data_IF_015528951742
#
_entry.id   IF_015528951742
#
_cell.length_a   1.000
_cell.length_b   1.000
_cell.length_c   1.000
_cell.angle_alpha   90.00
_cell.angle_beta   90.00
_cell.angle_gamma   90.00
#
_symmetry.space_group_name_H-M   'P 1'
#
loop_
_entity.id
_entity.type
_entity.pdbx_description
1 polymer ?
#
# COMPACT_ATOMS: atom_id res chain seq x y z
N UNK A 1 -17.15 28.01 5.52
CA UNK A 1 -16.95 29.87 6.23
C UNK A 1 -16.74 30.08 7.24
N UNK A 2 -17.83 29.12 8.21
CA UNK A 2 -18.40 29.87 10.02
C UNK A 2 -17.32 29.46 10.69
N UNK A 3 -16.59 28.42 10.42
CA UNK A 3 -15.58 27.39 11.23
C UNK A 3 -14.34 28.38 11.19
N UNK A 4 -13.57 28.71 10.37
CA UNK A 4 -12.53 29.45 9.52
C UNK A 4 -12.92 31.01 10.42
N UNK A 5 -13.81 31.71 10.04
CA UNK A 5 -14.21 32.69 11.47
C UNK A 5 -13.89 32.25 12.85
N UNK A 6 -14.05 30.96 13.54
CA UNK A 6 -14.64 31.40 14.78
C UNK A 6 -13.08 30.52 15.32
N UNK A 7 -12.20 30.94 13.87
CA UNK A 7 -10.56 29.64 14.75
C UNK A 7 -10.73 28.62 15.00
N UNK A 8 -11.78 27.80 14.80
CA UNK A 8 -11.57 26.51 14.68
C UNK A 8 -10.88 25.08 14.35
N UNK A 9 -10.59 24.48 14.69
CA UNK A 9 -9.69 23.23 13.44
C UNK A 9 -10.14 22.61 12.44
N UNK A 10 -10.00 23.83 11.19
CA UNK A 10 -9.61 23.34 9.89
C UNK A 10 -9.22 21.62 9.56
N UNK A 11 -10.54 20.95 8.52
CA UNK A 11 -10.18 19.92 7.97
C UNK A 11 -9.31 20.03 6.84
N UNK A 12 -7.92 20.16 6.77
CA UNK A 12 -6.84 20.02 6.31
C UNK A 12 -7.02 19.41 4.71
N UNK A 13 -7.25 18.19 4.75
CA UNK A 13 -7.13 17.04 4.19
C UNK A 13 -8.54 16.24 3.58
N UNK A 14 -8.81 16.17 2.55
CA UNK A 14 -10.51 15.62 2.40
C UNK A 14 -10.61 14.06 2.82
N UNK A 15 -9.72 13.42 3.39
CA UNK A 15 -10.07 12.53 3.93
C UNK A 15 -10.37 12.78 5.43
N UNK A 16 -10.20 13.67 6.11
CA UNK A 16 -10.35 14.44 7.44
C UNK A 16 -12.31 14.56 7.24
N UNK A 17 -12.31 15.53 6.62
CA UNK A 17 -14.11 15.87 6.11
C UNK A 17 -14.81 14.84 5.20
N UNK A 18 -14.39 13.68 5.29
CA UNK A 18 -15.18 12.12 4.64
C UNK A 18 -15.22 11.79 5.97
N UNK A 19 -14.03 11.68 6.82
CA UNK A 19 -14.04 10.51 8.32
C UNK A 19 -15.18 11.10 9.15
N UNK A 20 -15.25 12.54 8.73
CA UNK A 20 -16.32 13.14 9.88
C UNK A 20 -17.93 13.35 9.17
N UNK A 21 -18.00 13.60 7.53
CA UNK A 21 -19.49 13.01 6.99
C UNK A 21 -19.53 11.48 7.81
N UNK A 22 -18.66 10.79 7.87
CA UNK A 22 -18.88 9.26 8.13
C UNK A 22 -19.28 8.98 9.47
N UNK A 23 -18.49 9.69 9.92
CA UNK A 23 -19.28 9.67 11.44
C UNK A 23 -20.69 10.38 11.90
N UNK A 24 -20.86 11.52 11.30
CA UNK A 24 -21.76 12.23 11.55
C UNK A 24 -22.96 11.27 10.63
N UNK A 25 -22.99 10.74 10.01
CA UNK A 25 -24.44 9.76 8.86
C UNK A 25 -24.03 8.67 9.80
N UNK A 26 -23.34 8.12 11.11
CA UNK A 26 -23.67 6.59 11.59
C UNK A 26 -22.88 5.37 10.25
N UNK A 27 -22.38 6.07 9.62
CA UNK A 27 -21.52 5.02 8.29
C UNK A 27 -20.35 4.60 9.38
N UNK A 28 -20.46 3.40 9.85
CA UNK A 28 -19.94 2.84 9.99
C UNK A 28 -18.97 1.52 9.15
N UNK A 29 -17.76 1.93 8.83
CA UNK A 29 -17.22 0.99 8.03
C UNK A 29 -17.46 -0.71 8.12
N UNK A 30 -17.77 -1.36 7.04
CA UNK A 30 -18.04 -2.60 7.24
C UNK A 30 -16.91 -3.52 8.13
N UNK A 31 -17.36 -3.86 9.03
CA UNK A 31 -16.63 -5.04 9.73
C UNK A 31 -15.93 -6.14 9.13
N UNK A 32 -16.84 -6.46 7.99
CA UNK A 32 -15.78 -7.44 7.39
C UNK A 32 -15.12 -7.37 6.52
N UNK A 33 -14.17 -7.42 6.66
CA UNK A 33 -12.73 -6.72 6.03
C UNK A 33 -12.59 -7.98 4.94
N UNK A 34 -13.12 -9.00 4.28
CA UNK A 34 -13.50 -9.78 3.21
C UNK A 34 -13.30 -8.88 2.03
N UNK A 35 -14.07 -7.79 1.71
CA UNK A 35 -14.25 -7.69 0.24
C UNK A 35 -13.01 -6.51 0.14
N UNK A 36 -12.71 -5.86 1.16
CA UNK A 36 -11.58 -4.68 0.84
C UNK A 36 -10.69 -4.71 2.19
N UNK A 37 -9.34 -4.69 1.97
CA UNK A 37 -8.42 -4.49 2.88
C UNK A 37 -7.47 -3.59 2.52
N UNK A 38 -7.21 -2.40 3.62
CA UNK A 38 -5.50 -2.01 3.00
C UNK A 38 -4.50 -2.48 4.22
N UNK A 39 -3.65 -2.85 3.12
CA UNK A 39 -2.57 -4.46 3.74
C UNK A 39 -1.53 -3.72 3.28
N UNK A 40 -0.93 -2.98 4.62
CA UNK A 40 0.99 -2.17 4.60
C UNK A 40 1.87 -3.61 5.03
N UNK A 41 2.39 -3.64 3.88
CA UNK A 41 3.29 -4.99 3.42
C UNK A 41 4.47 -4.30 4.01
N UNK A 42 4.99 -3.10 3.98
CA UNK A 42 6.16 -2.99 4.46
C UNK A 42 6.96 -2.96 6.09
N UNK A 43 7.39 -4.18 6.02
CA UNK A 43 8.23 -4.07 7.61
C UNK A 43 8.92 -3.26 8.33
N UNK A 44 9.81 -2.14 7.43
CA UNK A 44 10.20 -0.67 8.06
C UNK A 44 9.78 0.18 8.92
N UNK A 45 8.65 0.08 8.36
CA UNK A 45 7.55 1.32 9.15
C UNK A 45 6.01 0.64 9.96
N UNK A 46 5.41 0.13 9.26
CA UNK A 46 4.46 -0.46 9.70
C UNK A 46 3.74 -1.94 8.52
N UNK A 47 3.62 -2.94 9.24
CA UNK A 47 3.16 -4.04 8.59
C UNK A 47 2.21 -4.73 9.11
N UNK A 48 0.69 -4.57 8.61
CA UNK A 48 -0.30 -5.60 9.71
C UNK A 48 -0.46 -6.66 8.70
N UNK A 49 0.28 -7.31 7.60
CA UNK A 49 -0.26 -8.81 7.25
C UNK A 49 -1.21 -10.07 7.88
N UNK A 50 -1.85 -10.39 7.87
CA UNK A 50 -2.43 -11.38 8.53
C UNK A 50 -2.51 -12.98 7.17
N UNK A 51 -2.92 -13.91 7.86
CA UNK A 51 -2.41 -14.97 6.94
C UNK A 51 -4.25 -15.52 6.23
N UNK A 52 -5.06 -14.33 7.22
CA UNK A 52 -6.46 -14.89 6.10
C UNK A 52 -6.35 -13.64 5.39
N UNK A 53 -5.66 -12.89 5.12
CA UNK A 53 -5.46 -11.75 3.92
C UNK A 53 -5.49 -12.38 2.44
N UNK A 54 -5.31 -13.31 2.20
CA UNK A 54 -4.80 -13.70 0.81
C UNK A 54 -6.86 -14.34 0.49
N UNK A 55 -7.54 -13.96 1.65
CA UNK A 55 -8.61 -14.66 0.77
C UNK A 55 -9.75 -13.09 1.00
N UNK A 56 -9.13 -12.21 1.13
CA UNK A 56 -9.58 -10.63 0.81
C UNK A 56 -9.75 -10.14 -0.61
N UNK A 57 -11.27 -10.26 -1.58
CA UNK A 57 -11.11 -9.65 -2.50
C UNK A 57 -10.67 -8.73 -3.40
N UNK A 58 -10.29 -7.84 -2.10
CA UNK A 58 -9.60 -6.26 -2.98
C UNK A 58 -8.43 -5.73 -2.09
N UNK A 59 -7.28 -6.38 -2.22
CA UNK A 59 -6.35 -5.59 -1.87
C UNK A 59 -5.75 -4.50 -2.03
N UNK A 60 -5.66 -3.27 -1.01
CA UNK A 60 -5.33 -2.24 -0.80
C UNK A 60 -4.22 -2.22 -0.30
N UNK A 61 -3.13 -1.61 -1.25
CA UNK A 61 -1.86 -2.16 -0.82
C UNK A 61 -0.78 -0.60 -1.34
N UNK A 62 -0.47 0.21 -0.30
CA UNK A 62 -0.36 1.55 -0.26
C UNK A 62 1.38 1.89 -0.81
N UNK A 63 1.99 0.69 0.08
CA UNK A 63 3.26 0.90 0.11
C UNK A 63 4.31 0.32 -1.18
N UNK A 64 3.26 -0.62 -2.39
CA UNK A 64 3.66 -1.79 -3.11
C UNK A 64 3.51 -0.72 -4.62
N UNK A 65 3.14 0.50 -4.51
CA UNK A 65 3.26 1.67 -5.55
C UNK A 65 4.82 1.94 -5.40
N UNK A 66 5.31 1.74 -4.73
CA UNK A 66 6.70 2.41 -4.44
C UNK A 66 7.66 0.37 -4.42
N UNK A 67 7.30 -0.38 -3.93
CA UNK A 67 8.16 -1.49 -3.77
C UNK A 67 7.55 -2.70 -4.53
N UNK A 68 6.65 -2.88 -5.23
CA UNK A 68 6.49 -4.49 -5.73
C UNK A 68 5.31 -4.16 -6.89
N UNK A 69 4.60 -3.22 -7.48
CA UNK A 69 4.13 -3.11 -8.75
C UNK A 69 4.66 -3.36 -9.78
N UNK A 70 5.73 -2.74 -9.61
CA UNK A 70 6.64 -2.88 -10.32
C UNK A 70 7.51 -4.53 -11.49
N UNK A 71 7.54 -4.93 -9.89
CA UNK A 71 7.92 -6.28 -9.83
C UNK A 71 6.73 -7.41 -10.09
N UNK A 72 5.53 -6.98 -9.86
CA UNK A 72 4.35 -7.63 -10.54
C UNK A 72 4.33 -7.59 -12.11
N UNK A 73 4.31 -6.56 -12.65
CA UNK A 73 4.50 -5.90 -13.89
C UNK A 73 5.80 -6.51 -14.71
N UNK A 74 6.58 -6.87 -14.54
CA UNK A 74 7.96 -7.65 -14.97
C UNK A 74 7.16 -8.97 -14.64
N UNK A 75 6.76 -9.38 -14.04
CA UNK A 75 6.65 -11.12 -13.75
C UNK A 75 5.59 -11.42 -14.25
N UNK A 76 4.57 -10.78 -14.20
CA UNK A 76 3.00 -11.00 -14.77
C UNK A 76 2.91 -10.52 -16.38
N UNK A 77 3.54 -9.67 -16.60
CA UNK A 77 3.20 -9.11 -17.71
C UNK A 77 4.35 -9.64 -19.04
N UNK A 78 5.77 -8.95 -18.79
CA UNK A 78 6.55 -8.65 -19.70
C UNK A 78 7.62 -9.95 -19.52
N UNK A 79 7.49 -11.00 -18.38
CA UNK A 79 8.13 -12.20 -18.34
C UNK A 79 7.47 -13.19 -19.08
N UNK A 80 6.16 -13.14 -19.36
CA UNK A 80 4.81 -14.15 -19.67
C UNK A 80 4.71 -13.90 -21.02
N UNK A 81 5.19 -14.90 -21.90
CA UNK A 81 4.48 -14.63 -23.04
C UNK A 81 2.71 -14.25 -23.07
N UNK A 82 2.01 -13.82 -24.28
CA UNK A 82 1.03 -13.17 -24.71
C UNK A 82 0.60 -11.85 -23.49
N UNK A 83 1.79 -11.32 -23.01
CA UNK A 83 1.13 -10.35 -21.79
C UNK A 83 0.38 -10.71 -20.66
N UNK A 84 1.08 -12.24 -20.49
CA UNK A 84 0.13 -12.71 -19.08
C UNK A 84 -1.03 -13.42 -19.12
N UNK A 85 -1.88 -13.08 -20.47
CA UNK A 85 -3.29 -13.00 -20.55
C UNK A 85 -3.93 -14.95 -20.28
N UNK A 86 -3.00 -15.80 -20.41
CA UNK A 86 -3.06 -16.90 -20.13
C UNK A 86 -2.82 -17.74 -18.81
N UNK A 87 -2.39 -17.21 -17.54
CA UNK A 87 -1.89 -17.38 -16.81
C UNK A 87 -2.76 -18.35 -15.61
N UNK A 88 -2.32 -19.41 -15.57
CA UNK A 88 -3.47 -19.94 -14.50
C UNK A 88 -3.92 -19.86 -13.09
N UNK A 89 -4.69 -19.19 -12.56
CA UNK A 89 -5.21 -18.80 -11.27
C UNK A 89 -4.27 -19.30 -10.30
N UNK A 90 -3.81 -20.75 -10.23
CA UNK A 90 -2.64 -21.04 -9.13
C UNK A 90 -1.16 -20.10 -8.84
N UNK A 91 -1.29 -20.31 -10.76
CA UNK A 91 0.26 -19.58 -10.52
C UNK A 91 0.11 -18.37 -9.94
N UNK A 92 -0.95 -17.49 -10.91
CA UNK A 92 -1.02 -15.75 -10.66
C UNK A 92 -1.10 -15.64 -9.14
N UNK A 93 -2.18 -16.41 -8.39
CA UNK A 93 -2.11 -16.33 -6.68
C UNK A 93 -0.45 -16.59 -6.31
N UNK A 94 0.46 -18.04 -6.53
CA UNK A 94 1.32 -17.95 -6.31
C UNK A 94 2.30 -16.80 -6.59
N UNK A 95 2.45 -16.18 -7.35
CA UNK A 95 3.60 -15.02 -8.01
C UNK A 95 3.12 -13.73 -7.00
N UNK A 96 1.79 -13.36 -7.13
CA UNK A 96 0.87 -12.45 -6.13
C UNK A 96 1.55 -12.33 -4.90
N UNK A 97 1.20 -13.66 -3.91
CA UNK A 97 1.77 -13.88 -2.77
C UNK A 97 3.07 -13.69 -2.34
N UNK A 98 4.03 -14.46 -3.35
CA UNK A 98 5.52 -14.61 -3.31
C UNK A 98 5.70 -12.68 -3.16
N UNK A 99 5.66 -12.36 -4.50
CA UNK A 99 6.17 -10.77 -4.51
C UNK A 99 5.71 -9.94 -3.63
N UNK A 100 4.39 -9.75 -3.45
CA UNK A 100 3.70 -8.82 -1.77
C UNK A 100 4.13 -9.08 -1.05
N UNK A 101 4.62 -10.58 -0.62
CA UNK A 101 4.86 -11.18 0.64
C UNK A 101 3.56 -11.21 1.79
N UNK A 102 2.36 -11.24 0.69
CA UNK A 102 1.09 -11.96 1.45
C UNK A 102 0.57 -13.60 1.54
N UNK A 103 0.83 -14.24 2.65
CA UNK A 103 0.96 -13.55 3.79
C UNK A 103 2.14 -13.89 4.43
N UNK A 104 3.16 -14.14 3.83
CA UNK A 104 4.92 -14.11 4.57
C UNK A 104 5.75 -13.37 4.29
N UNK A 105 6.19 -12.68 4.33
CA UNK A 105 7.56 -11.95 3.68
C UNK A 105 8.76 -13.05 3.78
N UNK A 106 9.32 -13.15 2.82
CA UNK A 106 10.90 -14.02 2.38
C UNK A 106 12.07 -12.74 3.10
N UNK A 107 13.39 -13.33 3.43
CA UNK A 107 14.11 -12.25 3.67
C UNK A 107 14.56 -11.66 2.87
N UNK A 108 15.02 -11.86 1.52
CA UNK A 108 14.95 -11.46 0.21
C UNK A 108 14.08 -10.30 0.27
N UNK A 109 12.85 -9.96 0.47
CA UNK A 109 11.60 -8.87 0.32
C UNK A 109 12.09 -8.08 1.80
N UNK A 110 12.69 -8.70 2.65
CA UNK A 110 12.95 -7.62 3.76
C UNK A 110 13.98 -6.70 3.79
N UNK A 111 15.23 -7.32 3.06
CA UNK A 111 16.32 -6.65 2.71
C UNK A 111 16.01 -5.64 1.37
N UNK A 112 15.33 -6.09 0.34
CA UNK A 112 14.79 -4.82 -0.55
C UNK A 112 13.98 -3.61 0.44
N UNK A 113 12.99 -4.00 0.99
CA UNK A 113 12.25 -3.05 1.54
C UNK A 113 13.13 -2.16 2.61
N UNK A 114 14.30 -2.72 3.39
CA UNK A 114 15.15 -1.82 3.85
C UNK A 114 16.05 -1.06 2.99
N UNK A 115 16.77 -1.64 2.34
CA UNK A 115 17.44 -1.15 1.34
C UNK A 115 16.71 0.50 0.71
N UNK A 116 15.80 -0.12 -0.20
CA UNK A 116 14.68 1.05 -0.80
C UNK A 116 14.25 2.23 -0.10
N UNK A 117 13.41 1.98 1.65
CA UNK A 117 13.22 2.89 2.19
C UNK A 117 14.40 3.75 3.18
N UNK A 118 15.87 3.34 3.51
CA UNK A 118 16.86 4.07 3.61
C UNK A 118 17.54 5.17 2.45
N UNK A 119 17.26 4.24 1.27
CA UNK A 119 17.99 4.95 -0.19
C UNK A 119 17.06 5.86 -0.12
N UNK A 120 15.80 6.29 -0.26
CA UNK A 120 14.82 6.87 -0.41
C UNK A 120 14.58 7.97 0.83
N UNK A 121 15.14 7.87 1.87
CA UNK A 121 15.37 9.14 3.05
C UNK A 121 16.41 9.53 2.67
N UNK A 122 17.85 8.69 2.64
CA UNK A 122 19.24 9.27 2.16
C UNK A 122 18.79 10.33 0.61
N UNK A 123 18.08 9.96 0.06
CA UNK A 123 18.20 10.98 -1.30
C UNK A 123 16.89 11.91 -1.02
N UNK A 124 15.84 11.89 -0.45
CA UNK A 124 15.42 12.93 0.20
C UNK A 124 15.89 13.81 1.48
N UNK A 125 16.79 13.53 1.62
CA UNK A 125 17.72 14.20 2.86
C UNK A 125 18.64 15.37 2.06
N UNK A 126 19.40 14.30 0.92
CA UNK A 126 20.38 15.06 0.68
C UNK A 126 19.60 16.38 -1.08
N UNK A 127 18.68 16.18 -1.51
CA UNK A 127 18.01 16.81 -2.05
C UNK A 127 17.54 18.22 -1.25
N UNK A 128 17.37 18.04 -0.25
CA UNK A 128 16.55 19.10 0.75
C UNK A 128 17.69 20.10 0.92
N UNK A 129 19.18 19.56 0.78
CA UNK A 129 20.01 20.18 1.73
C UNK A 129 20.72 20.70 0.34
N UNK A 130 20.66 20.03 -1.00
CA UNK A 130 20.81 20.81 -2.24
C UNK A 130 19.99 21.73 -2.81
N UNK A 131 18.36 21.70 -2.12
CA UNK A 131 17.83 22.87 -2.49
C UNK A 131 18.02 23.87 -1.34
N UNK A 132 18.51 23.60 -0.52
CA UNK A 132 18.61 24.94 0.61
C UNK A 132 20.17 26.03 0.63
N UNK A 133 21.05 25.69 -0.74
CA UNK A 133 21.99 26.38 -1.24
C UNK A 133 21.84 27.06 -3.10
#
# INVERSE_FOLDING_TARGET
>A
MERHQKGQPKFNEEAQTLSFIYFKNNFQASKSKVILKRIWTNPVFYRNVETTDVNVAIWHLPAEKTYGLSDLYNELIQNQPNYGQNIPHQKYMGVVKKLLGIPNLKLKGYFKYYVLSYFRAISKRAKKILLKH
#
